data_IF_513339088174
#
_entry.id   IF_513339088174
#
_cell.length_a   1.000
_cell.length_b   1.000
_cell.length_c   1.000
_cell.angle_alpha   90.00
_cell.angle_beta   90.00
_cell.angle_gamma   90.00
#
_symmetry.space_group_name_H-M   'P 1'
#
loop_
_entity.id
_entity.type
_entity.pdbx_description
1 polymer ?
#
# COMPACT_ATOMS: atom_id res chain seq x y z
N UNK A 1 -22.57 8.54 -26.95
CA UNK A 1 -21.37 9.56 -26.51
C UNK A 1 -21.30 9.99 -25.04
N UNK A 2 -22.65 10.49 -24.38
CA UNK A 2 -23.09 10.54 -23.44
C UNK A 2 -22.15 9.50 -22.48
N UNK A 3 -22.43 8.39 -22.53
CA UNK A 3 -21.94 7.22 -21.43
C UNK A 3 -20.24 7.83 -21.05
N UNK A 4 -19.18 7.87 -22.40
CA UNK A 4 -18.32 7.77 -22.31
C UNK A 4 -17.75 9.01 -21.33
N UNK A 5 -18.51 10.72 -21.54
CA UNK A 5 -18.05 11.08 -21.22
C UNK A 5 -18.28 11.39 -19.44
N UNK A 6 -19.66 10.64 -19.17
CA UNK A 6 -19.72 10.31 -17.78
C UNK A 6 -18.46 9.28 -16.86
N UNK A 7 -17.81 8.62 -17.80
CA UNK A 7 -17.40 7.37 -17.49
C UNK A 7 -15.68 8.15 -17.09
N UNK A 8 -15.29 9.15 -17.60
CA UNK A 8 -14.08 10.38 -17.78
C UNK A 8 -13.87 11.23 -16.33
N UNK A 9 -15.37 11.47 -16.35
CA UNK A 9 -15.42 12.49 -15.20
C UNK A 9 -15.36 11.81 -13.91
N UNK A 10 -16.16 10.70 -13.91
CA UNK A 10 -16.05 9.97 -12.64
C UNK A 10 -14.52 8.90 -12.25
N UNK A 11 -13.79 8.94 -13.38
CA UNK A 11 -12.60 7.98 -13.44
C UNK A 11 -11.43 9.62 -12.46
N UNK A 12 -11.70 10.55 -13.49
CA UNK A 12 -11.01 11.55 -13.25
C UNK A 12 -11.12 12.26 -11.21
N UNK A 13 -12.38 12.50 -10.96
CA UNK A 13 -12.62 12.80 -9.56
C UNK A 13 -12.07 11.90 -8.63
N UNK A 14 -12.19 10.32 -9.10
CA UNK A 14 -11.60 9.42 -8.14
C UNK A 14 -9.98 9.31 -8.10
N UNK A 15 -9.74 9.93 -9.47
CA UNK A 15 -8.20 9.78 -9.25
C UNK A 15 -7.42 11.19 -8.54
N UNK A 16 -8.23 12.61 -8.22
CA UNK A 16 -7.96 13.39 -7.97
C UNK A 16 -8.48 12.57 -6.24
N UNK A 17 -9.17 12.26 -5.79
CA UNK A 17 -9.24 12.23 -4.55
C UNK A 17 -8.80 10.63 -3.90
N UNK A 18 -8.29 10.00 -4.70
CA UNK A 18 -7.36 8.90 -4.31
C UNK A 18 -5.59 9.76 -4.20
N UNK A 19 -4.97 10.53 -5.05
CA UNK A 19 -4.34 10.65 -5.37
C UNK A 19 -3.82 12.32 -3.72
N UNK A 20 -5.04 12.70 -3.47
CA UNK A 20 -4.76 13.61 -2.27
C UNK A 20 -4.32 12.23 -1.10
N UNK A 21 -5.13 11.28 -0.99
CA UNK A 21 -5.67 10.55 0.10
C UNK A 21 -4.29 9.93 0.04
N UNK A 22 -3.53 9.06 -0.61
CA UNK A 22 -2.60 8.59 -1.11
C UNK A 22 -1.24 9.30 -0.63
N UNK A 23 -1.43 10.37 -0.94
CA UNK A 23 -0.34 11.58 -1.26
C UNK A 23 -0.01 11.80 0.68
N UNK A 24 -1.02 12.14 1.02
CA UNK A 24 -1.47 12.11 3.02
C UNK A 24 -0.49 11.07 3.33
N UNK A 25 -0.76 9.69 2.92
CA UNK A 25 -0.77 8.34 3.49
C UNK A 25 0.80 8.46 3.27
N UNK A 26 1.24 8.68 2.33
CA UNK A 26 2.86 8.69 2.18
C UNK A 26 4.36 9.30 2.68
N UNK A 27 3.09 10.93 3.44
CA UNK A 27 3.85 11.20 4.33
C UNK A 27 3.70 10.83 5.84
N UNK A 28 3.10 10.06 5.76
CA UNK A 28 2.54 9.52 7.03
C UNK A 28 3.61 8.34 7.47
N UNK A 29 3.51 7.45 5.89
CA UNK A 29 4.32 6.38 6.01
C UNK A 29 5.66 6.33 5.84
N UNK A 30 6.15 7.26 6.04
CA UNK A 30 7.85 7.54 5.71
C UNK A 30 8.68 7.49 6.98
N UNK A 31 8.06 7.98 8.10
CA UNK A 31 8.94 7.77 9.57
C UNK A 31 8.13 6.18 9.55
N UNK A 32 7.22 5.65 9.35
CA UNK A 32 7.17 4.18 9.78
C UNK A 32 8.37 3.35 8.87
N UNK A 33 8.59 3.32 7.72
CA UNK A 33 9.93 2.72 6.78
C UNK A 33 10.62 3.38 7.50
N UNK A 34 11.30 4.00 7.88
CA UNK A 34 12.80 4.50 8.14
C UNK A 34 12.74 4.05 9.35
N UNK A 35 11.59 3.83 10.15
CA UNK A 35 11.73 2.79 11.62
C UNK A 35 11.43 0.99 11.56
N UNK A 36 11.56 1.19 9.83
CA UNK A 36 10.88 -0.36 9.84
C UNK A 36 12.05 -1.30 10.01
N UNK A 37 13.33 -1.30 9.64
CA UNK A 37 14.56 -2.20 10.51
C UNK A 37 14.20 -2.72 11.86
N UNK A 38 13.97 -2.20 12.77
CA UNK A 38 14.17 -2.17 14.42
C UNK A 38 12.73 -3.31 14.46
N UNK A 39 12.00 -3.88 13.53
CA UNK A 39 11.45 -5.08 13.50
C UNK A 39 12.26 -6.51 13.49
N UNK A 40 13.33 -6.28 13.76
CA UNK A 40 14.51 -6.92 13.25
C UNK A 40 14.65 -7.38 14.78
N UNK A 41 14.94 -6.34 15.55
CA UNK A 41 15.56 -6.33 16.71
C UNK A 41 16.11 -7.77 17.54
N UNK A 42 14.34 -7.47 17.41
CA UNK A 42 14.20 -9.59 18.46
C UNK A 42 14.69 -10.25 17.74
N UNK A 43 15.64 -11.30 18.95
CA UNK A 43 16.32 -12.41 18.22
C UNK A 43 15.05 -13.53 17.73
N UNK A 44 15.36 -14.27 16.45
CA UNK A 44 14.27 -14.70 16.11
C UNK A 44 13.61 -13.88 14.96
N UNK A 45 13.55 -13.25 14.82
CA UNK A 45 12.51 -12.03 13.99
C UNK A 45 12.73 -12.12 12.94
N UNK A 46 13.94 -12.57 11.52
CA UNK A 46 14.40 -13.01 10.54
C UNK A 46 14.08 -14.29 10.12
N UNK A 47 13.92 -15.28 11.11
CA UNK A 47 13.18 -16.68 10.70
C UNK A 47 11.50 -16.59 10.72
N UNK A 48 10.93 -15.12 10.93
CA UNK A 48 9.65 -15.03 11.42
C UNK A 48 8.78 -14.33 9.79
N UNK A 49 8.07 -15.30 9.43
CA UNK A 49 7.75 -14.68 7.57
C UNK A 49 6.67 -14.14 8.16
N UNK A 50 6.05 -13.71 9.17
CA UNK A 50 4.88 -12.59 9.40
C UNK A 50 5.53 -11.51 9.43
N UNK A 51 6.83 -11.53 10.03
CA UNK A 51 7.53 -10.13 10.47
C UNK A 51 8.46 -9.56 9.40
N UNK A 52 8.85 -10.64 8.27
CA UNK A 52 9.19 -9.92 6.99
C UNK A 52 8.37 -9.70 5.95
N UNK A 53 7.27 -10.25 6.44
CA UNK A 53 5.65 -9.41 5.00
C UNK A 53 5.57 -8.35 5.70
N UNK A 54 5.63 -8.15 6.99
CA UNK A 54 5.19 -6.73 7.32
C UNK A 54 6.10 -5.69 7.31
N UNK A 55 7.61 -6.05 7.37
CA UNK A 55 8.49 -5.02 7.24
C UNK A 55 8.36 -4.81 5.45
N UNK A 56 8.53 -5.65 4.30
CA UNK A 56 8.44 -5.89 3.24
C UNK A 56 6.96 -4.52 3.34
N UNK A 57 5.55 -5.12 3.80
CA UNK A 57 4.73 -4.61 3.03
C UNK A 57 4.94 -3.06 3.34
N UNK A 58 5.41 -2.60 4.77
CA UNK A 58 5.84 -0.98 5.33
C UNK A 58 6.73 -0.10 4.33
N UNK A 59 7.93 -0.97 3.65
CA UNK A 59 8.90 -0.13 3.28
C UNK A 59 8.46 -0.43 1.86
N UNK A 60 7.92 -1.24 0.94
CA UNK A 60 7.38 -1.30 -0.45
C UNK A 60 6.27 -0.25 -0.77
N UNK A 61 5.43 0.17 0.62
CA UNK A 61 4.11 0.68 0.55
C UNK A 61 4.61 2.29 -0.04
N UNK A 62 5.26 2.95 0.62
CA UNK A 62 6.32 4.46 -0.24
C UNK A 62 6.31 4.42 -1.75
N UNK A 63 7.23 3.70 -1.84
CA UNK A 63 7.51 3.20 -3.40
C UNK A 63 6.57 2.52 -4.41
N UNK A 64 5.29 2.14 -3.70
CA UNK A 64 4.51 1.77 -4.72
C UNK A 64 3.45 2.26 -4.71
N UNK A 65 2.91 3.70 -3.51
CA UNK A 65 2.45 4.56 -4.04
C UNK A 65 2.99 5.79 -5.19
N UNK A 66 4.44 5.95 -4.90
CA UNK A 66 5.09 6.68 -6.16
C UNK A 66 5.19 6.64 -7.56
N UNK A 67 4.75 4.95 -8.21
CA UNK A 67 4.70 4.30 -9.16
C UNK A 67 3.08 4.84 -9.58
N UNK A 68 2.43 4.00 -8.61
CA UNK A 68 0.96 4.45 -8.55
C UNK A 68 -0.03 5.51 -9.16
N UNK A 69 0.61 6.71 -8.62
CA UNK A 69 0.10 8.03 -8.57
C UNK A 69 0.46 8.40 -10.38
N UNK A 70 1.86 8.41 -10.56
CA UNK A 70 2.00 8.66 -12.12
C UNK A 70 1.48 7.83 -13.02
N UNK A 71 1.37 6.40 -12.69
CA UNK A 71 0.78 5.30 -13.87
C UNK A 71 -0.97 5.42 -14.03
N UNK A 72 -0.89 6.43 -12.65
CA UNK A 72 -2.98 6.21 -13.08
C UNK A 72 -3.06 7.22 -13.62
N UNK A 73 -2.49 8.36 -13.40
CA UNK A 73 -2.64 9.87 -13.90
C UNK A 73 -1.99 9.70 -15.87
N UNK A 74 -0.94 8.40 -15.99
CA UNK A 74 -0.67 8.59 -17.16
C UNK A 74 -1.58 7.52 -18.27
N UNK A 75 -2.04 6.15 -18.05
CA UNK A 75 -3.26 5.16 -17.92
C UNK A 75 -4.67 6.21 -18.06
N UNK A 76 -4.89 7.16 -17.24
CA UNK A 76 -6.04 8.13 -17.64
C UNK A 76 -6.07 9.22 -19.08
N UNK A 77 -4.84 9.48 -19.30
CA UNK A 77 -4.57 10.36 -20.24
C UNK A 77 -4.34 9.56 -21.46
N UNK A 78 -4.46 8.62 -21.60
CA UNK A 78 -4.32 7.07 -22.66
C UNK A 78 -5.57 6.72 -22.66
N UNK A 79 -7.17 7.46 -22.08
CA UNK A 79 -8.05 6.73 -21.90
C UNK A 79 -8.15 5.28 -21.22
N UNK A 80 -7.55 4.93 -20.74
CA UNK A 80 -7.89 4.08 -20.12
C UNK A 80 -7.72 3.61 -18.70
N UNK A 81 -9.27 4.10 -18.56
CA UNK A 81 -9.84 4.30 -17.44
C UNK A 81 -9.67 3.23 -15.98
N UNK A 82 -10.49 1.92 -16.97
CA UNK A 82 -10.34 0.39 -16.14
C UNK A 82 -8.77 0.09 -15.47
N UNK A 83 -7.91 0.32 -16.37
CA UNK A 83 -6.36 -0.02 -15.89
C UNK A 83 -6.05 1.36 -14.90
N UNK A 84 -5.88 2.57 -15.26
CA UNK A 84 -6.17 3.56 -14.41
C UNK A 84 -6.38 3.09 -12.76
N UNK A 85 -7.73 3.00 -12.81
CA UNK A 85 -7.98 2.78 -11.28
C UNK A 85 -7.55 1.63 -10.42
N UNK A 86 -7.26 0.65 -11.68
CA UNK A 86 -6.62 -0.46 -10.76
C UNK A 86 -5.18 0.06 -10.43
N UNK A 87 -4.39 0.54 -11.15
CA UNK A 87 -3.21 0.90 -11.09
C UNK A 87 -3.14 1.60 -9.70
N UNK A 88 -4.40 2.96 -9.50
CA UNK A 88 -3.96 3.90 -8.49
C UNK A 88 -4.69 3.12 -7.10
N UNK A 89 -4.81 1.82 -7.06
CA UNK A 89 -5.40 0.53 -6.41
C UNK A 89 -4.51 -0.39 -5.75
N UNK A 90 -3.31 -0.11 -6.36
CA UNK A 90 -2.38 -1.12 -6.05
C UNK A 90 -1.87 -0.51 -4.69
N UNK A 91 -1.36 0.83 -3.75
CA UNK A 91 -1.29 0.61 -2.56
C UNK A 91 -1.97 0.37 -1.53
N UNK A 92 -3.58 0.23 -2.07
CA UNK A 92 -4.63 -0.16 -0.98
C UNK A 92 -4.05 -1.83 -0.75
N UNK A 93 -3.59 -2.33 -1.66
CA UNK A 93 -3.70 -3.99 -1.88
C UNK A 93 -2.13 -4.04 -0.06
N UNK A 94 -1.49 -3.21 -0.59
CA UNK A 94 -0.35 -3.56 0.42
C UNK A 94 -0.66 -2.97 1.67
N UNK A 95 -1.61 -2.05 1.94
CA UNK A 95 -1.72 -1.99 3.23
C UNK A 95 -2.57 -3.08 3.96
N UNK A 96 -3.84 -3.60 3.27
CA UNK A 96 -4.33 -5.15 3.37
C UNK A 96 -3.01 -6.19 3.81
N UNK A 97 -1.95 -6.47 3.22
CA UNK A 97 -1.24 -7.38 3.46
C UNK A 97 -0.67 -6.74 5.17
N UNK A 98 -0.20 -5.67 4.93
CA UNK A 98 0.35 -5.20 6.41
C UNK A 98 -0.29 -5.20 7.60
N UNK A 99 -1.88 -4.71 7.36
CA UNK A 99 -3.09 -5.06 8.20
C UNK A 99 -3.09 -6.63 8.91
N UNK A 100 -2.72 -7.40 7.44
CA UNK A 100 -3.40 -8.97 8.07
C UNK A 100 -2.12 -9.63 8.83
N UNK A 101 -0.43 -9.02 8.26
CA UNK A 101 0.36 -9.23 8.66
C UNK A 101 0.41 -9.16 10.01
N UNK A 102 0.15 -8.19 10.67
CA UNK A 102 0.18 -7.10 11.94
C UNK A 102 -0.87 -8.36 13.11
N UNK A 103 -2.71 -8.28 12.37
CA UNK A 103 -3.17 -9.31 13.24
C UNK A 103 -2.50 -10.41 13.06
N UNK A 104 -1.88 -11.04 12.36
CA UNK A 104 -1.29 -12.77 12.54
C UNK A 104 -0.46 -12.13 13.79
N UNK A 105 0.57 -11.44 13.46
CA UNK A 105 1.61 -11.35 15.11
C UNK A 105 0.68 -10.98 16.29
N UNK A 106 -0.19 -10.21 16.06
CA UNK A 106 -0.61 -10.05 17.67
C UNK A 106 -1.74 -10.61 18.15
N UNK A 107 -2.50 -12.05 17.19
CA UNK A 107 -3.50 -13.16 17.73
C UNK A 107 -2.75 -14.13 17.78
N UNK A 108 -1.79 -14.46 16.83
CA UNK A 108 -1.04 -15.78 17.49
C UNK A 108 0.52 -15.77 18.36
N UNK A 109 0.92 -14.10 18.29
CA UNK A 109 2.14 -14.65 18.82
C UNK A 109 2.03 -13.60 20.15
N UNK A 110 1.08 -13.28 20.23
CA UNK A 110 0.76 -12.26 21.74
C UNK A 110 1.84 -11.06 21.14
N UNK A 111 1.60 -10.64 20.13
CA UNK A 111 2.70 -9.39 19.67
C UNK A 111 4.07 -9.69 19.52
N UNK A 112 4.43 -10.65 19.73
CA UNK A 112 5.82 -11.24 19.62
C UNK A 112 6.21 -11.74 18.57
N UNK A 113 7.30 -10.51 18.17
CA UNK A 113 8.07 -10.87 16.54
C UNK A 113 8.97 -12.17 16.24
N UNK A 114 8.96 -13.16 17.14
CA UNK A 114 9.69 -13.77 16.91
C UNK A 114 8.89 -15.60 17.03
N UNK A 115 7.75 -15.34 16.50
CA UNK A 115 6.94 -16.62 16.31
C UNK A 115 7.41 -17.82 15.66
N UNK A 116 7.34 -18.91 16.43
CA UNK A 116 7.86 -20.15 15.99
C UNK A 116 6.22 -20.76 15.54
N UNK A 117 6.21 -21.36 14.80
CA UNK A 117 5.06 -22.32 14.96
C UNK A 117 6.09 -23.81 14.98
#
# INVERSE_FOLDING_TARGET
MATAIKNKEVSNIYLVVCTILLALLVFASLPMAMMSPMLFDSPGSYENMSTITLFVAVISFPLVVLFAIPGGWMLHHYKRYVLSKITISLPIVNIIIGILSCTILVVFCDGALNCRY
#
